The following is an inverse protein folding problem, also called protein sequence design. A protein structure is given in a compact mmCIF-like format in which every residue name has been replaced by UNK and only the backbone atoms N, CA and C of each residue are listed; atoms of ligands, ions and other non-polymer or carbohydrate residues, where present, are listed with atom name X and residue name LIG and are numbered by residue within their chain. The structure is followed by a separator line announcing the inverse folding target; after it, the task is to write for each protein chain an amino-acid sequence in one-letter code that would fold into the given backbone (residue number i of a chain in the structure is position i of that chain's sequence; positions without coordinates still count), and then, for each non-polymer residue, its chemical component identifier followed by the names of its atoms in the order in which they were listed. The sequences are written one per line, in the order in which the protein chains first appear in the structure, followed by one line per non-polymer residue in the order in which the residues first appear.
data_IF_330450713072
#
_entry.id   IF_330450713072
#
_cell.length_a   1.000
_cell.length_b   1.000
_cell.length_c   1.000
_cell.angle_alpha   90.00
_cell.angle_beta   90.00
_cell.angle_gamma   90.00
#
_symmetry.space_group_name_H-M   'P 1'
#
loop_
_entity.id
_entity.type
_entity.pdbx_description
1 polymer ?
#
# COMPACT_ATOMS: atom_id res chain seq x y z
N UNK A 1 2.41 -4.32 1.03
CA UNK A 1 3.02 -3.67 1.90
C UNK A 1 2.20 -2.30 2.10
N UNK A 2 2.11 -1.88 3.27
CA UNK A 2 1.26 -0.73 4.25
C UNK A 2 2.93 0.41 3.85
N UNK A 3 2.76 1.27 3.06
CA UNK A 3 3.84 2.77 3.22
C UNK A 3 4.15 3.08 4.77
N UNK A 4 3.02 3.18 5.50
CA UNK A 4 3.23 3.81 6.44
C UNK A 4 3.53 3.13 8.15
N UNK A 5 3.55 1.77 7.69
CA UNK A 5 4.06 0.83 8.84
C UNK A 5 4.53 -0.35 8.49
N UNK A 6 5.64 -0.90 9.07
CA UNK A 6 6.25 -2.50 9.09
C UNK A 6 5.61 -3.31 10.00
N UNK A 7 4.55 -2.94 10.73
CA UNK A 7 3.97 -3.94 11.87
C UNK A 7 2.19 -4.02 11.26
N UNK A 8 1.81 -5.64 11.41
CA UNK A 8 0.68 -5.96 11.33
C UNK A 8 -0.22 -5.93 12.80
N UNK A 9 -0.97 -5.56 13.23
CA UNK A 9 -1.78 -5.28 14.52
C UNK A 9 -2.53 -6.10 14.47
N UNK A 10 -3.22 -6.84 15.53
CA UNK A 10 -4.63 -8.09 15.87
C UNK A 10 -5.23 -7.31 17.30
N UNK A 11 -6.50 -6.98 17.20
CA UNK A 11 -7.45 -7.36 18.44
C UNK A 11 -7.55 -8.70 18.98
N UNK A 12 -7.40 -8.64 20.65
CA UNK A 12 -8.11 -9.59 21.46
C UNK A 12 -9.06 -9.21 22.61
N UNK A 13 -9.88 -9.77 22.45
CA UNK A 13 -11.08 -9.16 23.21
C UNK A 13 -11.71 -10.78 24.21
N UNK A 14 -12.48 -10.72 24.65
CA UNK A 14 -13.13 -11.86 25.39
C UNK A 14 -14.13 -11.77 24.72
N UNK A 15 -15.07 -12.84 24.62
CA UNK A 15 -16.77 -12.49 24.44
C UNK A 15 -17.08 -14.26 24.40
N UNK A 16 -18.38 -13.96 25.09
CA UNK A 16 -18.91 -15.42 25.56
C UNK A 16 -19.85 -16.24 23.97
N UNK A 17 -19.64 -15.35 22.61
CA UNK A 17 -19.84 -15.76 21.53
C UNK A 17 -18.88 -17.06 21.34
N UNK A 18 -19.65 -17.73 20.67
CA UNK A 18 -19.03 -18.76 19.79
C UNK A 18 -18.19 -18.16 18.32
N UNK A 19 -16.61 -18.66 18.72
CA UNK A 19 -15.94 -17.89 17.50
C UNK A 19 -16.38 -18.26 15.99
N UNK A 20 -15.92 -17.43 14.98
CA UNK A 20 -16.38 -18.32 13.79
C UNK A 20 -15.02 -18.53 13.43
N UNK A 21 -15.13 -19.94 13.17
CA UNK A 21 -14.01 -21.00 12.35
C UNK A 21 -13.80 -20.95 11.34
N UNK A 22 -12.94 -20.84 10.47
CA UNK A 22 -12.57 -20.64 9.00
C UNK A 22 -12.05 -22.37 8.91
N UNK A 23 -12.53 -22.98 8.35
CA UNK A 23 -12.11 -24.33 7.65
C UNK A 23 -10.45 -24.23 7.38
N UNK A 24 -9.57 -25.14 8.11
CA UNK A 24 -8.01 -24.56 8.22
C UNK A 24 -7.40 -25.39 6.34
N UNK A 25 -8.59 -26.70 6.05
CA UNK A 25 -7.72 -27.04 4.90
C UNK A 25 -8.30 -25.73 3.51
N UNK A 26 -9.56 -25.58 4.24
CA UNK A 26 -10.31 -24.56 2.77
C UNK A 26 -8.88 -23.63 2.88
N UNK A 27 -8.90 -22.67 3.76
CA UNK A 27 -7.48 -21.50 3.88
C UNK A 27 -6.53 -21.77 3.89
N UNK A 28 -5.90 -23.18 3.96
CA UNK A 28 -4.48 -23.22 3.42
C UNK A 28 -4.38 -23.48 2.38
N UNK A 29 -5.07 -24.10 1.63
CA UNK A 29 -5.60 -24.20 0.04
C UNK A 29 -5.84 -22.73 -0.55
N UNK A 30 -6.49 -21.78 -0.37
CA UNK A 30 -6.81 -20.36 -0.90
C UNK A 30 -5.67 -19.52 -0.57
N UNK A 31 -5.43 -19.57 1.31
CA UNK A 31 -4.42 -18.48 1.58
C UNK A 31 -2.90 -18.22 2.03
N UNK A 32 -2.35 -19.63 2.00
CA UNK A 32 -1.17 -20.38 2.57
C UNK A 32 -0.26 -19.39 1.59
N UNK A 33 0.85 -18.78 2.94
CA UNK A 33 1.64 -18.15 2.74
C UNK A 33 3.25 -18.71 2.23
N UNK A 34 3.86 -18.76 0.97
CA UNK A 34 4.50 -19.05 0.68
C UNK A 34 5.66 -19.02 0.94
N UNK A 35 6.64 -19.70 1.16
CA UNK A 35 8.04 -20.18 2.18
C UNK A 35 8.52 -18.56 1.49
N UNK A 36 9.28 -18.03 2.17
CA UNK A 36 10.01 -16.85 1.55
C UNK A 36 11.51 -17.20 0.65
N UNK A 37 11.82 -18.38 0.62
CA UNK A 37 12.15 -19.23 -0.25
C UNK A 37 11.84 -19.12 -2.08
N UNK A 38 10.30 -18.84 -1.50
CA UNK A 38 9.57 -19.27 -3.05
C UNK A 38 9.33 -17.80 -3.91
N UNK A 39 9.90 -16.74 -2.90
CA UNK A 39 9.66 -15.18 -3.09
C UNK A 39 11.09 -14.34 -3.11
N UNK A 40 11.29 -13.41 -4.29
CA UNK A 40 11.92 -12.64 -3.87
C UNK A 40 11.41 -11.11 -4.47
N UNK A 41 12.00 -10.39 -3.35
CA UNK A 41 10.96 -8.96 -3.45
C UNK A 41 12.45 -7.74 -3.75
N UNK A 42 12.88 -6.95 -4.68
CA UNK A 42 13.89 -5.91 -4.94
C UNK A 42 12.68 -4.53 -5.34
N UNK A 43 12.99 -4.19 -3.82
CA UNK A 43 12.02 -2.74 -4.14
C UNK A 43 12.75 -1.72 -3.12
N UNK A 44 13.37 -0.45 -3.76
CA UNK A 44 14.21 0.82 -2.89
C UNK A 44 13.32 2.10 -3.22
N UNK A 45 12.53 2.22 -1.84
CA UNK A 45 11.97 3.60 -2.02
C UNK A 45 12.39 4.57 -1.96
N UNK A 46 13.26 5.47 -2.57
CA UNK A 46 14.04 6.85 -2.30
C UNK A 46 13.55 8.16 -3.37
N UNK A 47 12.54 7.80 -4.11
CA UNK A 47 12.44 9.14 -4.79
C UNK A 47 10.82 9.15 -5.28
N UNK A 48 9.79 10.46 -5.08
CA UNK A 48 8.58 10.55 -5.39
C UNK A 48 8.50 11.46 -6.50
N UNK A 49 7.10 11.32 -7.42
CA UNK A 49 7.35 12.11 -8.58
C UNK A 49 7.02 13.52 -7.59
N UNK A 50 5.91 13.81 -6.53
CA UNK A 50 6.09 14.90 -6.32
C UNK A 50 5.68 14.41 -4.48
N UNK A 51 5.48 15.63 -3.30
CA UNK A 51 5.71 15.46 -2.53
C UNK A 51 4.67 15.03 -1.44
N UNK A 52 4.59 14.20 -0.41
CA UNK A 52 3.52 13.60 -0.60
C UNK A 52 2.81 11.97 -1.22
N UNK A 53 3.75 11.85 -2.03
CA UNK A 53 3.45 10.71 -3.05
C UNK A 53 3.29 9.59 -1.92
N UNK A 54 1.82 8.28 -2.39
CA UNK A 54 2.30 7.20 -1.68
C UNK A 54 2.82 5.57 -1.89
N UNK A 55 3.45 6.37 -3.49
CA UNK A 55 4.15 5.64 -4.61
C UNK A 55 5.45 6.38 -4.69
N UNK A 56 6.48 5.39 -3.51
CA UNK A 56 8.22 5.70 -4.14
C UNK A 56 8.71 4.60 -5.12
N UNK A 57 10.25 5.56 -5.80
CA UNK A 57 10.78 4.73 -6.50
C UNK A 57 11.93 4.66 -5.99
N UNK A 58 13.14 3.87 -7.43
CA UNK A 58 14.43 3.97 -7.02
C UNK A 58 14.94 5.76 -7.15
N UNK A 59 15.42 5.75 -6.40
CA UNK A 59 16.11 7.00 -6.93
C UNK A 59 17.38 6.97 -7.64
N UNK A 60 17.44 6.31 -8.67
CA UNK A 60 18.39 5.96 -9.84
C UNK A 60 17.77 6.14 -10.77
N UNK A 61 18.33 7.11 -11.61
CA UNK A 61 17.06 7.56 -13.01
C UNK A 61 18.04 6.49 -14.00
N UNK A 62 17.34 5.98 -14.58
CA UNK A 62 18.09 5.08 -16.02
C UNK A 62 17.89 6.17 -17.18
N UNK A 63 18.27 6.13 -18.12
CA UNK A 63 18.14 7.01 -19.22
C UNK A 63 18.34 6.32 -20.37
N UNK A 64 17.96 6.44 -21.26
CA UNK A 64 18.17 5.86 -22.72
C UNK A 64 19.68 6.27 -22.79
N UNK A 65 19.79 4.25 -23.64
CA UNK A 65 21.42 4.23 -23.09
C UNK A 65 21.97 3.38 -22.10
N UNK A 66 21.49 3.64 -20.98
CA UNK A 66 21.91 3.36 -19.58
C UNK A 66 20.91 1.76 -19.19
N UNK A 67 21.06 0.93 -18.94
CA UNK A 67 20.28 -0.30 -17.91
C UNK A 67 20.27 0.15 -16.28
N UNK A 68 19.40 -0.25 -15.64
CA UNK A 68 19.77 -0.70 -14.36
C UNK A 68 19.22 -2.39 -14.30
N UNK A 69 19.91 -3.02 -13.55
CA UNK A 69 20.54 -4.43 -13.64
C UNK A 69 19.79 -4.82 -12.03
N UNK A 70 18.87 -6.00 -11.88
CA UNK A 70 18.80 -6.61 -10.52
C UNK A 70 19.09 -8.18 -10.65
N UNK A 71 20.04 -8.54 -9.63
CA UNK A 71 20.37 -9.98 -9.37
C UNK A 71 19.32 -10.77 -8.93
N UNK A 72 18.30 -11.59 -9.05
CA UNK A 72 17.99 -12.77 -8.17
C UNK A 72 18.18 -13.95 -8.02
N UNK A 73 18.34 -14.49 -6.67
CA UNK A 73 18.67 -15.52 -6.35
C UNK A 73 18.15 -16.42 -5.82
N UNK A 74 18.17 -17.74 -6.48
CA UNK A 74 16.75 -18.26 -6.81
C UNK A 74 17.74 -19.54 -4.86
N UNK A 75 16.44 -19.69 -4.43
CA UNK A 75 17.11 -20.52 -3.50
C UNK A 75 16.20 -22.04 -3.61
N UNK A 76 15.43 -21.96 -4.51
CA UNK A 76 13.94 -23.59 -4.53
C UNK A 76 14.59 -24.33 -5.37
N UNK A 77 16.20 -23.89 -6.16
CA UNK A 77 16.45 -24.87 -7.49
C UNK A 77 15.00 -25.02 -8.62
N UNK A 78 13.99 -24.67 -8.03
CA UNK A 78 12.95 -24.65 -9.45
C UNK A 78 13.64 -23.73 -10.48
N UNK A 79 13.38 -24.22 -11.78
CA UNK A 79 13.67 -23.46 -12.96
C UNK A 79 12.48 -22.84 -13.58
N UNK A 80 11.29 -22.81 -13.26
CA UNK A 80 10.37 -22.19 -13.49
C UNK A 80 9.61 -20.89 -12.37
N UNK A 81 8.79 -19.72 -13.26
CA UNK A 81 7.59 -19.12 -12.30
C UNK A 81 7.60 -18.10 -12.67
N UNK A 82 7.08 -16.54 -12.10
CA UNK A 82 6.97 -15.68 -12.38
C UNK A 82 7.33 -14.63 -12.18
N UNK A 83 8.34 -13.32 -12.71
CA UNK A 83 8.74 -12.01 -12.55
C UNK A 83 7.72 -11.06 -12.85
N UNK A 84 7.83 -10.39 -12.60
CA UNK A 84 7.08 -9.19 -12.26
C UNK A 84 7.76 -7.60 -12.18
N UNK A 85 8.03 -6.95 -12.69
CA UNK A 85 8.56 -5.76 -13.19
C UNK A 85 7.83 -4.62 -12.84
N UNK A 86 7.73 -3.36 -12.53
CA UNK A 86 7.05 -2.01 -12.46
C UNK A 86 8.27 -1.28 -12.30
N UNK A 87 7.93 -0.32 -13.59
CA UNK A 87 8.50 0.82 -13.77
C UNK A 87 7.78 2.14 -14.07
N UNK A 88 8.20 3.57 -13.32
CA UNK A 88 8.12 4.74 -13.18
C UNK A 88 8.46 5.57 -14.43
N UNK A 89 7.27 6.61 -14.80
CA UNK A 89 8.11 7.47 -15.78
C UNK A 89 7.25 9.00 -15.16
N UNK A 90 8.20 9.97 -15.73
CA UNK A 90 7.52 11.26 -15.72
C UNK A 90 6.97 12.00 -17.27
N UNK A 91 7.38 10.79 -18.14
CA UNK A 91 7.42 11.39 -19.50
C UNK A 91 6.41 9.82 -19.98
N UNK A 92 6.21 10.13 -21.39
CA UNK A 92 5.82 8.59 -22.17
C UNK A 92 6.76 8.17 -22.72
N UNK A 93 7.20 7.03 -21.81
CA UNK A 93 8.24 6.27 -22.38
C UNK A 93 8.75 4.65 -22.77
N UNK A 94 9.39 3.99 -23.16
CA UNK A 94 9.17 2.54 -23.81
C UNK A 94 10.53 2.41 -22.96
N UNK A 95 9.93 0.96 -22.18
CA UNK A 95 11.34 0.35 -21.66
C UNK A 95 11.20 -1.51 -21.76
N UNK A 96 12.33 -1.86 -22.43
CA UNK A 96 12.81 -3.08 -22.67
C UNK A 96 13.04 -4.05 -21.46
N UNK A 97 12.43 -4.67 -21.19
CA UNK A 97 12.38 -5.79 -19.80
C UNK A 97 13.79 -6.89 -20.21
N UNK A 98 14.84 -7.18 -19.97
CA UNK A 98 15.27 -8.41 -20.02
C UNK A 98 15.36 -9.18 -18.91
N UNK A 99 16.49 -10.40 -19.63
CA UNK A 99 16.98 -11.75 -18.34
C UNK A 99 18.00 -12.46 -18.98
N UNK A 100 19.01 -11.98 -17.82
CA UNK A 100 20.42 -12.23 -18.83
C UNK A 100 20.65 -11.71 -19.97
N UNK A 101 20.48 -10.42 -20.38
CA UNK A 101 20.94 -9.85 -21.55
C UNK A 101 19.90 -9.85 -22.48
N UNK A 102 18.87 -11.25 -22.66
CA UNK A 102 18.01 -11.51 -23.51
C UNK A 102 16.28 -10.50 -23.08
N UNK A 103 16.07 -9.74 -24.40
CA UNK A 103 14.72 -9.54 -24.00
C UNK A 103 13.74 -10.24 -23.77
N UNK A 104 12.63 -10.15 -22.82
CA UNK A 104 11.71 -10.60 -22.24
C UNK A 104 10.41 -10.49 -23.13
N UNK A 105 10.56 -8.72 -23.64
CA UNK A 105 9.42 -7.91 -24.11
C UNK A 105 9.87 -6.50 -23.50
N UNK A 106 8.31 -5.54 -23.89
CA UNK A 106 8.87 -3.62 -23.85
C UNK A 106 7.45 -3.76 -22.60
N UNK A 107 7.75 -2.46 -21.75
CA UNK A 107 6.78 -1.38 -21.34
C UNK A 107 6.25 -0.48 -21.74
N UNK A 108 5.31 -0.21 -22.13
CA UNK A 108 5.02 1.58 -22.35
C UNK A 108 4.03 2.17 -20.90
N UNK A 109 4.63 3.29 -20.81
CA UNK A 109 4.59 4.31 -19.97
C UNK A 109 3.84 5.12 -20.90
N UNK A 110 2.42 5.38 -20.52
CA UNK A 110 1.62 6.76 -21.11
C UNK A 110 1.28 7.58 -20.30
N UNK A 111 1.82 8.79 -20.02
CA UNK A 111 1.02 10.16 -18.85
C UNK A 111 -0.20 10.40 -19.43
N UNK A 112 -1.67 10.07 -18.45
CA UNK A 112 -2.69 10.47 -19.01
C UNK A 112 -2.95 11.75 -19.61
N UNK A 113 -3.51 12.51 -20.22
CA UNK A 113 -3.66 13.88 -20.74
C UNK A 113 -4.91 14.33 -20.42
N UNK A 114 -5.14 15.60 -19.64
CA UNK A 114 -6.15 16.18 -19.35
C UNK A 114 -7.47 16.45 -20.59
N UNK A 115 -7.80 17.32 -20.79
CA UNK A 115 -9.42 17.98 -21.72
C UNK A 115 -8.26 19.28 -22.47
N UNK A 116 -7.44 19.71 -21.63
CA UNK A 116 -6.82 20.84 -22.38
C UNK A 116 -5.37 20.23 -22.82
N UNK A 117 -4.94 18.81 -23.10
CA UNK A 117 -3.61 17.99 -23.76
C UNK A 117 -2.42 18.08 -22.61
N UNK A 118 -2.77 18.92 -21.74
CA UNK A 118 -1.70 18.68 -20.30
C UNK A 118 -1.82 17.59 -19.90
N UNK A 119 -1.03 17.40 -18.93
CA UNK A 119 -0.67 16.45 -17.86
C UNK A 119 -1.66 16.43 -16.37
N UNK A 120 -2.21 15.33 -16.06
CA UNK A 120 -2.50 15.85 -14.41
C UNK A 120 -1.78 15.11 -13.77
N UNK A 121 -0.95 14.14 -14.21
CA UNK A 121 0.30 13.35 -13.30
C UNK A 121 1.73 13.69 -13.68
N UNK A 122 2.23 14.10 -12.71
CA UNK A 122 3.89 14.32 -12.83
C UNK A 122 5.01 12.82 -13.39
N UNK A 123 3.96 12.04 -12.81
CA UNK A 123 5.07 10.50 -13.05
C UNK A 123 3.56 9.55 -13.59
N UNK A 124 3.69 8.34 -13.86
CA UNK A 124 2.59 7.14 -14.36
C UNK A 124 3.91 5.56 -13.83
N UNK A 125 3.51 5.09 -13.38
CA UNK A 125 3.66 3.47 -12.93
C UNK A 125 3.05 2.68 -14.06
N UNK A 126 3.82 1.95 -14.56
CA UNK A 126 3.19 0.71 -14.75
C UNK A 126 4.03 -0.45 -14.50
N UNK A 127 3.53 -2.09 -14.72
CA UNK A 127 4.09 -3.17 -14.41
C UNK A 127 3.87 -4.39 -15.51
N UNK A 128 4.40 -5.28 -15.62
CA UNK A 128 4.55 -6.00 -16.51
C UNK A 128 4.81 -7.64 -16.10
N UNK A 129 4.72 -8.86 -16.68
CA UNK A 129 5.24 -9.99 -15.80
C UNK A 129 5.34 -11.29 -16.96
N UNK A 130 6.25 -11.77 -16.60
CA UNK A 130 6.57 -12.86 -17.77
C UNK A 130 6.65 -14.58 -17.32
N UNK A 131 6.09 -15.31 -17.51
CA UNK A 131 6.26 -16.62 -16.89
C UNK A 131 8.09 -17.18 -17.99
N UNK A 132 8.61 -17.72 -16.74
CA UNK A 132 9.86 -18.18 -16.80
C UNK A 132 10.34 -19.64 -16.54
N UNK A 133 10.82 -20.49 -17.91
CA UNK A 133 10.80 -22.37 -17.45
C UNK A 133 12.57 -22.59 -17.32
N UNK A 134 13.51 -21.35 -17.57
CA UNK A 134 15.17 -21.54 -17.22
C UNK A 134 15.34 -20.95 -16.91
N UNK A 135 15.01 -20.62 -15.18
CA UNK A 135 15.40 -20.02 -14.34
C UNK A 135 16.69 -20.86 -13.18
N UNK A 136 17.76 -19.48 -13.66
CA UNK A 136 19.08 -20.58 -12.73
C UNK A 136 19.27 -20.06 -11.17
N UNK A 137 20.30 -20.78 -10.70
CA UNK A 137 20.68 -20.13 -9.16
C UNK A 137 21.05 -18.56 -9.49
N UNK A 138 21.11 -17.92 -9.92
CA UNK A 138 21.23 -16.31 -10.49
C UNK A 138 21.03 -16.36 -11.83
N UNK A 139 19.77 -14.92 -11.46
CA UNK A 139 19.52 -14.56 -13.08
C UNK A 139 19.11 -12.85 -12.56
N UNK A 140 20.06 -12.34 -14.16
CA UNK A 140 19.75 -10.61 -13.83
C UNK A 140 18.66 -11.01 -14.57
N UNK A 141 17.72 -9.71 -13.90
CA UNK A 141 16.22 -8.84 -14.44
C UNK A 141 17.22 -7.18 -14.78
N UNK A 142 16.92 -6.76 -15.97
CA UNK A 142 17.63 -5.50 -16.40
C UNK A 142 16.64 -5.05 -17.00
N UNK A 143 16.62 -3.37 -16.85
CA UNK A 143 15.56 -2.79 -17.79
C UNK A 143 16.23 -1.57 -17.99
N UNK A 144 16.21 -1.29 -19.37
CA UNK A 144 16.26 -0.62 -20.64
C UNK A 144 15.46 0.07 -21.28
N UNK A 145 15.62 1.96 -21.57
CA UNK A 145 15.07 2.63 -21.84
C UNK A 145 15.43 2.70 -22.92
N UNK A 146 14.10 2.42 -24.07
CA UNK A 146 14.23 2.48 -25.60
C UNK A 146 14.22 4.16 -26.08
N UNK A 147 13.06 4.45 -25.33
CA UNK A 147 12.51 5.97 -25.92
C UNK A 147 12.09 6.51 -24.32
N UNK A 148 11.92 7.96 -24.69
CA UNK A 148 11.63 9.05 -23.62
C UNK A 148 12.85 9.02 -22.54
N UNK A 149 11.98 8.75 -21.01
CA UNK A 149 12.80 8.54 -19.55
C UNK A 149 13.44 10.21 -19.70
N UNK A 150 14.33 9.49 -17.99
CA UNK A 150 14.78 8.94 -17.41
C UNK A 150 13.23 7.84 -16.89
N UNK A 151 13.53 6.63 -16.89
CA UNK A 151 12.77 6.04 -16.37
C UNK A 151 13.09 5.64 -14.74
N UNK A 152 12.34 5.15 -13.93
CA UNK A 152 12.75 4.93 -12.32
C UNK A 152 12.28 3.35 -11.91
N UNK A 153 12.97 2.66 -11.77
CA UNK A 153 12.54 1.00 -10.99
C UNK A 153 11.45 1.54 -9.95
N UNK A 154 10.53 0.75 -10.12
CA UNK A 154 9.61 0.48 -8.75
C UNK A 154 9.94 -0.74 -8.14
N UNK A 155 9.91 -1.73 -8.48
CA UNK A 155 10.11 -3.03 -8.24
C UNK A 155 10.46 -4.29 -9.15
N UNK A 156 10.94 -5.55 -8.57
CA UNK A 156 11.10 -6.61 -9.32
C UNK A 156 10.76 -7.20 -8.39
N UNK A 157 9.67 -8.30 -8.65
CA UNK A 157 8.74 -9.30 -7.77
C UNK A 157 9.32 -10.61 -8.79
N UNK A 158 10.14 -11.58 -8.21
CA UNK A 158 10.13 -12.91 -8.34
C UNK A 158 9.27 -14.55 -7.48
N UNK A 159 8.79 -14.42 -7.96
CA UNK A 159 8.00 -15.84 -7.58
C UNK A 159 8.15 -17.12 -8.55
N UNK A 160 8.79 -18.08 -7.67
CA UNK A 160 9.12 -19.51 -8.32
C UNK A 160 8.13 -19.87 -8.31
N UNK A 161 7.84 -20.67 -9.42
CA UNK A 161 6.99 -22.11 -9.09
C UNK A 161 7.19 -22.85 -7.69
N UNK A 162 6.17 -23.89 -6.77
CA UNK A 162 6.06 -24.24 -5.82
C UNK A 162 5.27 -24.70 -5.72
N UNK A 163 5.34 -26.38 -5.10
CA UNK A 163 4.41 -27.09 -4.59
C UNK A 163 4.00 -26.79 -3.57
N UNK A 164 2.92 -25.89 -2.87
CA UNK A 164 2.65 -25.63 -1.50
C UNK A 164 2.81 -26.66 -0.37
N UNK A 165 3.69 -26.56 0.52
CA UNK A 165 3.77 -27.55 1.08
C UNK A 165 2.95 -27.48 2.33
N UNK A 166 2.57 -28.41 2.87
CA UNK A 166 1.23 -28.28 4.28
C UNK A 166 2.43 -28.44 5.02
N UNK A 167 3.84 -28.75 5.19
CA UNK A 167 4.51 -28.52 6.73
C UNK A 167 4.73 -27.22 6.92
N UNK A 168 4.47 -26.47 6.09
CA UNK A 168 5.01 -25.22 7.10
C UNK A 168 4.27 -24.53 8.02
N UNK A 169 2.75 -24.82 8.10
CA UNK A 169 1.88 -24.86 9.57
C UNK A 169 2.97 -25.01 11.00
N UNK A 170 3.75 -25.56 10.62
CA UNK A 170 4.58 -25.96 11.94
C UNK A 170 5.72 -25.35 12.69
N UNK A 171 5.82 -24.22 11.44
CA UNK A 171 6.86 -23.41 12.02
C UNK A 171 6.56 -22.27 13.27
N UNK A 172 7.17 -22.09 13.99
CA UNK A 172 6.64 -21.35 15.25
C UNK A 172 6.30 -19.76 14.39
N UNK A 173 5.19 -19.38 14.65
CA UNK A 173 5.16 -18.01 14.51
C UNK A 173 5.57 -16.97 15.17
N UNK A 174 5.87 -15.88 15.03
CA UNK A 174 6.55 -14.63 15.76
C UNK A 174 5.36 -14.31 17.08
N UNK A 175 6.00 -14.28 18.18
CA UNK A 175 4.73 -14.70 19.14
C UNK A 175 4.05 -12.75 19.18
N UNK A 176 2.86 -12.46 19.02
CA UNK A 176 2.53 -10.93 19.37
C UNK A 176 3.30 -10.66 20.35
N UNK A 177 3.38 -9.22 20.12
CA UNK A 177 4.13 -8.57 21.49
C UNK A 177 2.81 -7.70 22.02
N UNK A 178 2.36 -7.48 22.82
CA UNK A 178 1.24 -6.40 23.78
C UNK A 178 2.18 -4.85 23.58
N UNK A 179 1.02 -4.17 22.93
CA UNK A 179 1.39 -2.58 22.57
C UNK A 179 0.82 -2.06 23.67
N UNK A 180 -0.88 -1.67 23.69
CA UNK A 180 -2.17 -1.39 24.69
C UNK A 180 -3.07 -2.25 24.87
N UNK A 181 -3.88 -1.38 26.10
CA UNK A 181 -5.48 -1.97 26.17
C UNK A 181 -5.62 -0.55 25.33
N UNK A 182 -6.68 -1.13 24.20
CA UNK A 182 -8.05 -0.17 23.53
C UNK A 182 -9.07 -0.09 24.68
N UNK A 183 -9.84 1.22 24.77
CA UNK A 183 -10.95 1.55 25.23
C UNK A 183 -11.96 0.92 24.65
N UNK A 184 -13.18 0.99 24.63
CA UNK A 184 -13.97 0.25 23.28
C UNK A 184 -14.64 1.66 22.68
N UNK A 185 -14.25 2.34 21.99
CA UNK A 185 -14.96 2.79 20.28
C UNK A 185 -15.79 2.65 19.63
N UNK A 186 -16.45 3.52 19.08
CA UNK A 186 -17.39 3.08 17.57
C UNK A 186 -17.58 4.52 16.96
N UNK A 187 -16.78 4.78 16.39
CA UNK A 187 -16.82 5.64 15.31
C UNK A 187 -17.27 5.55 13.99
N UNK A 188 -17.88 4.47 13.72
CA UNK A 188 -18.56 3.67 13.13
C UNK A 188 -20.60 4.36 13.54
N UNK A 189 -20.60 4.87 14.59
CA UNK A 189 -21.73 5.69 15.19
C UNK A 189 -21.87 6.79 15.00
N UNK A 190 -20.62 7.34 15.25
CA UNK A 190 -20.56 9.29 15.11
C UNK A 190 -21.25 10.07 14.12
N UNK A 191 -21.69 10.63 14.64
CA UNK A 191 -22.91 11.94 14.21
C UNK A 191 -22.30 12.47 12.99
N UNK A 192 -23.48 12.84 11.84
CA UNK A 192 -22.89 13.21 11.23
C UNK A 192 -21.53 14.77 11.44
N UNK A 193 -20.91 15.24 10.41
CA UNK A 193 -20.51 16.48 10.81
C UNK A 193 -19.98 17.01 9.80
N UNK A 194 -19.98 18.43 10.20
CA UNK A 194 -19.60 19.57 8.83
C UNK A 194 -18.24 19.68 8.83
N UNK A 195 -17.63 19.73 10.02
CA UNK A 195 -16.32 19.81 10.17
C UNK A 195 -15.42 18.57 11.01
N UNK A 196 -14.65 17.82 10.69
CA UNK A 196 -13.61 17.27 10.74
C UNK A 196 -12.72 17.60 11.88
N UNK A 197 -12.05 17.35 12.78
CA UNK A 197 -10.45 18.17 13.50
C UNK A 197 -10.06 16.56 13.86
N UNK A 198 -9.15 15.63 13.17
CA UNK A 198 -8.26 14.49 13.71
C UNK A 198 -7.05 15.00 14.39
N UNK A 199 -6.83 15.17 16.01
CA UNK A 199 -5.97 15.33 16.70
C UNK A 199 -5.02 13.83 16.26
N UNK A 200 -3.39 14.30 17.51
CA UNK A 200 -2.24 12.95 17.18
C UNK A 200 -2.79 12.35 18.33
N UNK A 201 -2.56 11.39 18.03
CA UNK A 201 -2.60 9.53 19.19
C UNK A 201 -2.25 10.57 20.38
N UNK A 202 -1.59 11.17 20.61
CA UNK A 202 -0.53 12.07 21.57
C UNK A 202 -1.71 12.41 22.77
N UNK A 203 -2.95 13.17 21.69
CA UNK A 203 -4.35 14.01 22.50
C UNK A 203 -3.37 15.43 22.92
N UNK A 204 -2.35 15.53 22.60
CA UNK A 204 -1.52 17.34 22.99
C UNK A 204 -2.64 18.52 22.58
N UNK A 205 -3.51 18.35 21.61
CA UNK A 205 -3.67 18.99 20.65
C UNK A 205 -5.27 19.39 20.94
N UNK A 206 -6.01 18.48 22.10
CA UNK A 206 -7.39 18.47 22.53
C UNK A 206 -8.05 19.68 23.02
N UNK A 207 -6.84 20.39 23.65
CA UNK A 207 -7.90 21.27 24.73
C UNK A 207 -8.04 22.17 23.53
N UNK A 208 -6.95 22.52 22.28
CA UNK A 208 -6.75 23.60 20.70
C UNK A 208 -8.07 23.40 20.21
N UNK A 209 -8.37 21.78 19.90
CA UNK A 209 -9.21 21.22 19.38
C UNK A 209 -10.35 21.38 19.84
N UNK A 210 -10.67 21.47 20.63
CA UNK A 210 -12.27 21.94 21.69
C UNK A 210 -12.67 23.13 21.42
N UNK A 211 -11.44 24.42 21.62
CA UNK A 211 -11.67 25.83 21.23
C UNK A 211 -12.12 25.83 20.29
N UNK A 212 -11.13 25.45 19.11
CA UNK A 212 -11.66 25.35 17.92
C UNK A 212 -13.33 25.12 17.60
N UNK A 213 -13.57 23.71 17.99
CA UNK A 213 -14.84 23.40 18.05
C UNK A 213 -16.22 24.28 18.50
N UNK A 214 -16.19 24.87 19.74
CA UNK A 214 -16.70 25.22 20.15
C UNK A 214 -16.61 27.06 19.56
N UNK A 215 -16.05 27.49 18.86
CA UNK A 215 -15.78 28.59 18.05
C UNK A 215 -16.41 28.11 16.97
N UNK A 216 -16.81 27.48 15.81
CA UNK A 216 -17.13 27.15 14.94
C UNK A 216 -18.73 26.38 15.04
N UNK A 217 -18.92 26.07 16.05
CA UNK A 217 -20.49 25.47 16.57
C UNK A 217 -21.12 26.50 16.94
N UNK A 218 -20.55 27.94 17.73
CA UNK A 218 -21.15 28.76 17.90
C UNK A 218 -21.29 30.21 17.17
N UNK A 219 -20.13 30.38 16.53
CA UNK A 219 -20.36 31.20 15.24
C UNK A 219 -20.90 31.11 13.99
N UNK A 220 -20.33 29.76 13.48
CA UNK A 220 -20.17 29.44 11.97
C UNK A 220 -21.49 28.38 12.09
N UNK A 221 -22.61 27.73 13.11
CA UNK A 221 -23.32 26.84 13.22
C UNK A 221 -22.88 25.77 12.67
N UNK A 222 -21.72 25.07 12.47
CA UNK A 222 -21.24 23.92 12.17
C UNK A 222 -21.23 22.53 13.26
N UNK A 223 -21.36 21.61 12.73
CA UNK A 223 -21.10 20.71 13.76
C UNK A 223 -19.61 20.13 13.26
N UNK A 224 -19.28 19.55 14.61
CA UNK A 224 -17.96 19.09 14.50
C UNK A 224 -17.55 17.94 15.45
N UNK A 225 -17.25 17.24 14.75
CA UNK A 225 -15.93 16.13 15.31
C UNK A 225 -15.11 15.91 15.53
N UNK A 226 -14.03 16.04 16.96
CA UNK A 226 -13.34 15.86 17.11
C UNK A 226 -12.39 14.40 17.00
N UNK A 227 -11.50 13.80 16.48
CA UNK A 227 -11.16 12.03 16.50
C UNK A 227 -9.92 11.47 16.67
N UNK A 228 -9.33 11.42 18.07
CA UNK A 228 -7.51 11.04 17.86
C UNK A 228 -7.21 9.96 16.67
N UNK A 229 -6.20 10.20 15.76
CA UNK A 229 -5.82 9.22 15.16
C UNK A 229 -5.98 8.13 15.05
N UNK A 230 -4.98 7.62 16.33
CA UNK A 230 -5.21 6.16 16.46
C UNK A 230 -6.51 5.32 16.81
N UNK A 231 -7.27 6.08 17.14
CA UNK A 231 -9.05 5.28 17.34
C UNK A 231 -9.52 5.21 15.84
N UNK A 232 -8.81 6.16 14.34
CA UNK A 232 -9.53 5.85 13.30
C UNK A 232 -8.31 4.83 13.01
N UNK A 233 -7.36 4.39 13.62
CA UNK A 233 -6.32 3.90 12.52
C UNK A 233 -7.38 2.29 13.40
N UNK A 234 -7.66 2.47 14.81
CA UNK A 234 -8.14 0.96 15.13
C UNK A 234 -9.03 0.53 14.37
N UNK A 235 -10.18 1.16 13.73
CA UNK A 235 -11.88 0.85 13.15
C UNK A 235 -11.21 1.24 11.61
N UNK A 236 -10.27 1.40 11.18
CA UNK A 236 -10.58 2.30 9.29
C UNK A 236 -9.29 1.69 9.19
N UNK A 237 -8.40 1.14 9.73
CA UNK A 237 -6.87 0.36 9.32
C UNK A 237 -6.10 -0.64 10.43
N UNK A 238 -7.54 -1.68 10.71
CA UNK A 238 -7.08 -2.91 11.42
C UNK A 238 -6.00 -2.26 12.61
N UNK A 239 -5.87 -1.04 12.95
CA UNK A 239 -4.77 -0.73 14.01
C UNK A 239 -3.55 -0.42 13.24
N UNK A 240 -3.67 -0.39 12.42
CA UNK A 240 -2.15 -0.07 11.55
C UNK A 240 -2.19 1.59 10.90
N UNK A 241 -1.23 2.36 11.54
CA UNK A 241 -0.96 3.89 10.69
C UNK A 241 -1.31 3.82 9.40
N UNK A 242 -2.22 4.62 8.57
CA UNK A 242 -2.49 4.40 7.05
C UNK A 242 -3.54 5.54 7.36
N UNK A 243 -2.67 6.17 6.48
CA UNK A 243 -3.75 7.89 6.09
C UNK A 243 -4.83 7.23 5.29
N UNK A 244 -5.24 6.61 4.61
CA UNK A 244 -6.58 5.90 4.56
C UNK A 244 -7.65 5.82 5.30
N UNK A 245 -7.36 5.60 6.51
CA UNK A 245 -8.12 5.56 7.46
C UNK A 245 -8.95 6.74 8.02
N UNK A 246 -8.22 7.83 7.74
CA UNK A 246 -9.00 9.18 7.46
C UNK A 246 -10.10 9.42 6.32
N UNK A 247 -9.49 8.90 5.31
CA UNK A 247 -10.52 9.05 3.93
C UNK A 247 -11.71 7.80 4.38
N UNK A 248 -11.16 6.72 4.62
CA UNK A 248 -12.33 5.92 4.90
C UNK A 248 -13.49 6.44 6.07
N UNK A 249 -13.22 7.04 7.29
CA UNK A 249 -13.98 7.58 8.26
C UNK A 249 -14.23 8.82 7.49
N UNK A 250 -14.15 9.54 6.68
CA UNK A 250 -14.54 10.46 5.75
C UNK A 250 -15.75 10.40 4.79
N UNK A 251 -15.50 9.39 4.43
CA UNK A 251 -16.27 8.21 3.16
C UNK A 251 -17.53 7.91 3.63
N UNK A 252 -17.35 7.38 5.05
CA UNK A 252 -18.19 6.57 5.85
C UNK A 252 -19.27 7.51 6.34
N UNK A 253 -18.81 9.25 7.03
CA UNK A 253 -20.21 10.15 6.71
C UNK A 253 -20.41 11.08 5.82
N UNK A 254 -19.65 10.25 4.74
CA UNK A 254 -20.14 10.99 3.59
C UNK A 254 -21.27 9.72 2.97
N UNK A 255 -21.14 8.86 3.60
CA UNK A 255 -21.92 7.77 3.00
C UNK A 255 -23.18 7.65 3.82
N UNK A 256 -23.18 8.18 4.96
CA UNK A 256 -24.23 9.01 6.11
C UNK A 256 -25.25 9.46 5.37
N UNK A 257 -24.60 10.46 4.64
CA UNK A 257 -25.61 11.42 4.57
C UNK A 257 -26.76 11.59 3.30
N UNK A 258 -27.86 11.91 4.00
CA UNK A 258 -28.90 11.98 3.15
C UNK A 258 -29.04 12.99 2.25
N UNK A 259 -28.50 14.25 2.58
CA UNK A 259 -28.67 15.20 1.53
C UNK A 259 -27.21 15.66 1.64
N UNK A 260 -26.69 16.60 0.32
CA UNK A 260 -25.48 17.31 -0.05
C UNK A 260 -25.10 17.54 1.20
N UNK A 261 -25.85 18.74 1.32
CA UNK A 261 -25.54 19.60 3.00
C UNK A 261 -25.22 18.91 4.19
N UNK A 262 -25.15 17.92 4.78
CA UNK A 262 -24.65 16.99 5.42
C UNK A 262 -23.16 16.41 5.36
N UNK A 263 -23.15 16.62 4.32
CA UNK A 263 -21.56 15.88 3.83
C UNK A 263 -20.36 16.77 4.42
N UNK A 264 -19.76 16.40 5.12
CA UNK A 264 -18.39 17.00 5.46
C UNK A 264 -17.45 17.57 4.83
N UNK A 265 -17.80 19.01 4.86
CA UNK A 265 -16.86 19.96 4.07
C UNK A 265 -15.72 20.65 4.88
N UNK A 266 -15.05 19.94 5.72
CA UNK A 266 -13.89 21.12 6.00
C UNK A 266 -13.22 19.54 7.53
N UNK A 267 -11.92 19.28 6.69
CA UNK A 267 -10.80 18.42 7.39
C UNK A 267 -9.83 19.43 8.62
N UNK A 268 -9.29 19.13 9.34
CA UNK A 268 -8.18 19.85 9.89
C UNK A 268 -7.47 18.71 10.53
#
# INVERSE_FOLDING_TARGET
RNPYSDYGYYFITQTDEAPTLIDSAAFVQANYPQSEHYHSLYEVDGYSWFPGGRNLFNPTAVKVGESQNVVIVNKTGNSSGKVTVAVSSGINSTVSILKNGTALGTLTLKLPLNSSGGTYSKGVVNSTSYFLSDLKEKDTISIKPLTGGPVRLDYVSMRWDAEIPFAGFGKEVPAAQYVYGITNQDHHADPLADMVIIIPTSQKLLKQAQRLKEFHESHDSLRVNIVPADELYNEFSSGTPDANAYRRYLRMLTDKATKAEDMPKYLL
#
